data_IF_995910313242
#
_entry.id   IF_995910313242
#
_cell.length_a   1.000
_cell.length_b   1.000
_cell.length_c   1.000
_cell.angle_alpha   90.00
_cell.angle_beta   90.00
_cell.angle_gamma   90.00
#
_symmetry.space_group_name_H-M   'P 1'
#
loop_
_entity.id
_entity.type
_entity.pdbx_description
1 polymer ?
#
# COMPACT_ATOMS: atom_id res chain seq x y z
N UNK A 1 5.18 11.80 -8.70
CA UNK A 1 4.13 12.16 -7.73
C UNK A 1 4.43 11.03 -6.34
N UNK A 2 5.25 10.97 -5.91
CA UNK A 2 4.91 10.65 -4.39
C UNK A 2 3.81 10.66 -3.41
N UNK A 3 2.11 9.74 -3.52
CA UNK A 3 1.21 10.19 -2.63
C UNK A 3 2.26 9.87 -0.72
N UNK A 4 2.39 10.85 0.21
CA UNK A 4 2.21 10.38 1.12
C UNK A 4 1.94 9.23 1.56
N UNK A 5 1.61 8.30 2.64
CA UNK A 5 0.39 7.21 3.17
C UNK A 5 -0.44 8.13 4.10
N UNK A 6 -0.03 9.31 4.33
CA UNK A 6 -0.90 10.20 5.58
C UNK A 6 -1.96 10.58 4.46
N UNK A 7 -1.55 11.29 3.29
CA UNK A 7 -2.27 11.81 2.43
C UNK A 7 -2.90 10.94 1.76
N UNK A 8 -2.58 9.22 1.63
CA UNK A 8 -3.76 8.24 1.42
C UNK A 8 -4.70 8.36 2.25
N UNK A 9 -4.71 8.10 3.65
CA UNK A 9 -5.45 7.99 4.50
C UNK A 9 -6.26 9.25 4.78
N UNK A 10 -5.74 10.04 4.76
CA UNK A 10 -7.03 11.47 4.52
C UNK A 10 -7.80 11.47 3.37
N UNK A 11 -7.64 11.14 2.21
CA UNK A 11 -8.28 11.07 0.96
C UNK A 11 -9.15 9.94 1.20
N UNK A 12 -9.02 8.48 1.95
CA UNK A 12 -9.61 7.66 2.65
C UNK A 12 -10.73 7.88 3.36
N UNK A 13 -10.13 8.94 4.52
CA UNK A 13 -11.08 9.03 5.65
C UNK A 13 -12.38 10.14 5.19
N UNK A 14 -12.26 10.55 3.94
CA UNK A 14 -13.05 11.77 3.27
C UNK A 14 -14.53 10.56 2.01
N UNK A 15 -13.97 9.91 2.36
CA UNK A 15 -14.97 8.97 1.18
C UNK A 15 -16.12 8.48 1.90
N UNK A 16 -17.63 8.90 1.53
CA UNK A 16 -18.50 8.48 2.05
C UNK A 16 -18.93 7.15 2.16
N UNK A 17 -19.37 6.13 2.89
CA UNK A 17 -20.15 4.77 2.56
C UNK A 17 -20.04 4.43 0.95
N UNK A 18 -20.87 5.14 0.69
CA UNK A 18 -21.38 4.72 -0.69
C UNK A 18 -20.06 5.46 -1.59
N UNK A 19 -19.21 5.79 -1.69
CA UNK A 19 -18.40 6.23 -2.49
C UNK A 19 -17.09 4.99 -2.46
N UNK A 20 -17.03 4.49 -1.36
CA UNK A 20 -16.52 3.19 -1.27
C UNK A 20 -17.07 2.22 -1.86
N UNK A 21 -18.07 1.78 -2.07
CA UNK A 21 -18.62 0.77 -2.81
C UNK A 21 -18.32 0.83 -4.60
N UNK A 22 -18.91 2.44 -4.63
CA UNK A 22 -17.88 3.05 -6.05
C UNK A 22 -16.48 2.91 -6.41
N UNK A 23 -15.79 3.07 -5.41
CA UNK A 23 -14.20 2.64 -5.48
C UNK A 23 -13.63 1.53 -5.64
N UNK A 24 -14.60 0.41 -5.06
CA UNK A 24 -14.15 -0.49 -4.66
C UNK A 24 -14.70 -1.21 -6.38
N UNK A 25 -16.11 -0.85 -7.07
CA UNK A 25 -16.14 -1.34 -8.27
C UNK A 25 -15.74 -0.83 -9.25
N UNK A 26 -14.75 0.37 -9.42
CA UNK A 26 -13.79 1.16 -10.19
C UNK A 26 -12.69 0.21 -10.13
N UNK A 27 -12.13 -0.10 -9.06
CA UNK A 27 -11.00 -0.67 -8.36
C UNK A 27 -11.25 -2.24 -9.39
N UNK A 28 -12.56 -2.91 -9.04
CA UNK A 28 -12.54 -4.42 -9.92
C UNK A 28 -12.50 -3.98 -11.06
N UNK A 29 -13.48 -2.93 -11.68
CA UNK A 29 -13.08 -2.64 -13.34
C UNK A 29 -11.64 -2.40 -14.05
N UNK A 30 -10.91 -1.88 -12.90
CA UNK A 30 -9.60 -1.25 -13.61
C UNK A 30 -8.75 -2.80 -13.29
N UNK A 31 -8.75 -3.28 -12.41
CA UNK A 31 -7.93 -5.37 -12.01
C UNK A 31 -8.72 -5.75 -13.70
N UNK A 32 -9.88 -5.73 -13.98
CA UNK A 32 -10.28 -6.60 -15.00
C UNK A 32 -10.14 -6.07 -16.18
N UNK A 33 -9.07 -5.47 -16.50
CA UNK A 33 -8.64 -4.42 -17.62
C UNK A 33 -7.61 -5.61 -18.34
N UNK A 34 -7.42 -5.69 -19.36
CA UNK A 34 -6.78 -7.18 -20.33
C UNK A 34 -5.39 -7.26 -19.50
N UNK A 35 -5.30 -8.62 -19.32
CA UNK A 35 -3.47 -9.42 -19.11
C UNK A 35 -2.45 -8.88 -19.78
N UNK A 36 -3.20 -8.17 -21.25
CA UNK A 36 -1.66 -7.32 -21.83
C UNK A 36 -1.31 -6.08 -21.50
N UNK A 37 -2.44 -5.25 -20.40
CA UNK A 37 -1.73 -4.18 -20.03
C UNK A 37 -0.14 -3.55 -19.48
N UNK A 38 0.54 -3.34 -20.42
CA UNK A 38 1.80 -2.89 -19.82
C UNK A 38 1.96 -1.76 -18.45
N UNK A 39 1.79 -2.82 -17.38
CA UNK A 39 1.81 -1.87 -16.23
C UNK A 39 3.05 -1.06 -16.52
N UNK A 40 3.46 0.19 -16.40
CA UNK A 40 4.59 0.75 -16.29
C UNK A 40 5.47 0.19 -15.25
N UNK A 41 5.98 -1.03 -15.54
CA UNK A 41 7.15 -0.91 -14.37
C UNK A 41 7.85 -0.34 -13.57
N UNK A 42 8.25 -0.13 -12.54
CA UNK A 42 9.68 0.56 -12.00
C UNK A 42 10.78 0.67 -12.83
N UNK A 43 10.58 1.62 -13.99
CA UNK A 43 12.04 1.37 -15.29
C UNK A 43 13.28 2.30 -14.23
N UNK A 44 13.20 2.46 -12.59
CA UNK A 44 14.31 3.00 -12.36
C UNK A 44 15.16 2.40 -12.34
N UNK A 45 16.72 2.27 -12.30
CA UNK A 45 17.66 1.29 -11.87
C UNK A 45 17.48 0.99 -10.14
N UNK A 46 17.92 0.15 -9.75
CA UNK A 46 17.59 -0.50 -8.10
C UNK A 46 18.73 0.44 -7.83
N UNK A 47 18.52 1.30 -6.58
CA UNK A 47 19.59 1.84 -6.14
C UNK A 47 19.70 1.11 -4.86
N UNK A 48 21.14 1.88 -4.28
CA UNK A 48 21.59 1.16 -2.85
C UNK A 48 20.62 1.41 -1.74
N UNK A 49 19.97 2.69 -1.90
CA UNK A 49 18.64 2.97 -0.72
C UNK A 49 17.79 1.80 -0.81
N UNK A 50 16.93 1.24 -2.09
CA UNK A 50 16.47 0.10 -2.13
C UNK A 50 17.02 -1.24 -1.25
N UNK A 51 18.02 -1.61 -2.00
CA UNK A 51 18.94 -2.68 -1.20
C UNK A 51 19.16 -2.33 0.28
N UNK A 52 19.68 -0.94 0.64
CA UNK A 52 19.62 -1.09 2.29
C UNK A 52 17.68 -1.17 2.74
N UNK A 53 16.64 -0.62 2.11
CA UNK A 53 15.50 -1.18 2.76
C UNK A 53 14.93 -2.61 2.75
N UNK A 54 15.39 -3.53 1.61
CA UNK A 54 15.03 -4.66 1.42
C UNK A 54 15.16 -4.99 2.67
N UNK A 55 17.08 -5.05 3.12
CA UNK A 55 17.31 -5.86 4.31
C UNK A 55 17.51 -5.47 5.36
N UNK A 56 16.91 -4.27 5.55
CA UNK A 56 16.15 -3.63 7.19
C UNK A 56 15.19 -4.15 7.17
N UNK A 57 13.85 -4.24 6.12
CA UNK A 57 12.57 -4.62 6.35
C UNK A 57 13.06 -6.12 6.83
N UNK A 58 13.87 -7.06 5.86
CA UNK A 58 13.96 -8.49 6.49
C UNK A 58 14.91 -8.80 7.99
N UNK A 59 16.15 -7.83 8.09
CA UNK A 59 16.15 -7.81 9.47
C UNK A 59 14.96 -7.68 10.70
N UNK A 60 14.39 -6.83 10.20
CA UNK A 60 13.02 -6.23 11.24
C UNK A 60 12.13 -7.32 11.58
N UNK A 61 11.94 -7.93 10.13
CA UNK A 61 11.31 -9.73 10.28
C UNK A 61 11.81 -10.85 11.16
N UNK A 62 13.05 -10.34 10.72
CA UNK A 62 13.62 -11.67 11.77
C UNK A 62 13.42 -11.35 13.38
N UNK A 63 13.80 -9.81 13.19
CA UNK A 63 13.74 -9.75 14.99
C UNK A 63 11.92 -9.46 15.70
N UNK A 64 11.37 -10.06 14.81
CA UNK A 64 9.84 -10.04 15.23
C UNK A 64 9.54 -8.19 15.33
N UNK A 65 10.29 -7.37 14.78
CA UNK A 65 9.87 -5.71 15.58
C UNK A 65 8.73 -5.74 14.30
N UNK A 66 8.23 -6.50 13.28
CA UNK A 66 7.10 -5.60 12.35
C UNK A 66 5.83 -6.16 12.90
N UNK A 67 5.33 -5.43 12.85
CA UNK A 67 3.68 -4.66 13.07
C UNK A 67 3.07 -5.98 12.86
N UNK A 68 2.64 -6.92 14.51
CA UNK A 68 1.34 -8.15 13.58
C UNK A 68 -0.30 -7.36 13.40
N UNK A 69 -1.14 -8.39 12.78
CA UNK A 69 -2.44 -7.87 12.54
C UNK A 69 -3.03 -7.65 13.58
N UNK A 70 -3.01 -8.23 15.21
CA UNK A 70 -2.66 -7.60 16.52
C UNK A 70 -2.41 -6.41 17.11
N UNK A 71 -1.25 -6.14 16.52
CA UNK A 71 -0.75 -4.69 16.98
C UNK A 71 -1.48 -3.55 16.50
N UNK A 72 -2.12 -3.85 15.39
CA UNK A 72 -3.16 -2.95 14.21
C UNK A 72 -4.40 -2.93 14.67
N UNK A 73 -4.95 -4.31 14.84
CA UNK A 73 -6.63 -4.18 15.69
C UNK A 73 -5.94 -3.26 17.37
N UNK A 74 -5.28 -3.54 17.98
CA UNK A 74 -5.60 -2.79 19.44
C UNK A 74 -5.07 -1.28 18.91
N UNK A 75 -4.78 -0.89 17.91
CA UNK A 75 -4.40 0.65 17.95
C UNK A 75 -5.87 1.24 17.22
N UNK A 76 -6.35 0.36 16.36
CA UNK A 76 -7.82 0.58 16.15
C UNK A 76 -9.05 0.68 16.86
N UNK A 77 -8.73 0.01 17.72
CA UNK A 77 -9.45 0.20 19.08
C UNK A 77 -9.61 0.76 20.40
N UNK A 78 -8.30 1.46 20.29
CA UNK A 78 -8.23 2.52 21.61
C UNK A 78 -8.28 3.74 21.00
#
# INVERSE_FOLDING_TARGET
MAVSKERFNELFDRLSVKDLELVSEIMERLSQSDANKKIPLDDEPTTQDDLNAINNAREAYLKGELLTLKDVEHELRN
#
